data_IF_138122176588
#
_entry.id   IF_138122176588
#
_cell.length_a   1.000
_cell.length_b   1.000
_cell.length_c   1.000
_cell.angle_alpha   90.00
_cell.angle_beta   90.00
_cell.angle_gamma   90.00
#
_symmetry.space_group_name_H-M   'P 1'
#
loop_
_entity.id
_entity.type
_entity.pdbx_description
1 polymer ?
#
# COMPACT_ATOMS: atom_id res chain seq x y z
N UNK A 1 -81.12 -9.18 -16.77
CA UNK A 1 -80.45 -8.78 -15.84
C UNK A 1 -79.92 -8.83 -14.50
N UNK A 2 -78.35 -9.06 -14.58
CA UNK A 2 -77.68 -9.42 -13.85
C UNK A 2 -76.15 -8.94 -14.26
N UNK A 3 -75.56 -8.75 -13.44
CA UNK A 3 -74.29 -8.12 -13.66
C UNK A 3 -72.83 -9.24 -13.40
N UNK A 4 -72.09 -9.22 -13.84
CA UNK A 4 -70.59 -9.97 -13.68
C UNK A 4 -70.00 -9.02 -12.33
N UNK A 5 -68.99 -9.69 -11.64
CA UNK A 5 -68.18 -9.55 -10.84
C UNK A 5 -66.98 -9.52 -11.17
N UNK A 6 -66.07 -8.75 -11.84
CA UNK A 6 -64.16 -8.58 -11.90
C UNK A 6 -63.79 -8.89 -10.71
N UNK A 7 -63.02 -10.09 -10.47
CA UNK A 7 -62.08 -10.28 -9.18
C UNK A 7 -60.84 -9.99 -9.72
N UNK A 8 -60.28 -8.45 -8.67
CA UNK A 8 -58.99 -8.06 -8.87
C UNK A 8 -57.85 -8.27 -8.41
N UNK A 9 -56.73 -9.43 -8.64
CA UNK A 9 -56.00 -10.11 -8.12
C UNK A 9 -54.69 -9.32 -7.88
N UNK A 10 -54.37 -8.50 -6.65
CA UNK A 10 -52.91 -7.52 -6.45
C UNK A 10 -52.23 -8.57 -6.02
N UNK A 11 -50.94 -7.99 -6.92
CA UNK A 11 -49.97 -8.79 -7.07
C UNK A 11 -49.08 -8.00 -5.48
N UNK A 12 -48.72 -8.79 -4.69
CA UNK A 12 -47.79 -7.75 -3.96
C UNK A 12 -46.31 -8.23 -4.44
N UNK A 13 -45.59 -6.95 -4.94
CA UNK A 13 -44.28 -7.04 -5.39
C UNK A 13 -43.73 -7.01 -4.27
N UNK A 14 -42.87 -8.33 -3.70
CA UNK A 14 -41.52 -8.19 -2.75
C UNK A 14 -40.72 -6.88 -3.42
N UNK A 15 -40.11 -5.91 -2.66
CA UNK A 15 -38.90 -4.87 -2.65
C UNK A 15 -37.83 -5.70 -1.76
N UNK A 16 -36.87 -6.27 -2.69
CA UNK A 16 -35.52 -6.92 -2.17
C UNK A 16 -34.66 -5.19 -2.10
N UNK A 17 -34.64 -4.79 -0.50
CA UNK A 17 -33.74 -4.27 -0.44
C UNK A 17 -32.13 -5.05 -0.51
N UNK A 18 -31.22 -4.34 -1.71
CA UNK A 18 -30.21 -5.16 -1.11
C UNK A 18 -29.38 -4.09 0.09
N UNK A 19 -29.31 -4.53 1.23
CA UNK A 19 -28.96 -4.11 2.52
C UNK A 19 -27.06 -3.93 2.13
N UNK A 20 -26.70 -3.27 1.87
CA UNK A 20 -25.15 -2.90 1.68
C UNK A 20 -24.57 -3.28 3.08
N UNK A 21 -23.48 -4.88 2.41
CA UNK A 21 -22.50 -5.27 3.50
C UNK A 21 -22.17 -4.04 3.92
N UNK A 22 -21.86 -3.42 5.44
CA UNK A 22 -21.19 -2.80 6.27
C UNK A 22 -19.58 -3.26 6.14
N UNK A 23 -18.89 -3.02 5.05
CA UNK A 23 -17.08 -3.42 5.19
C UNK A 23 -16.54 -3.32 6.89
N UNK A 24 -16.09 -4.51 7.32
CA UNK A 24 -15.47 -4.34 8.39
C UNK A 24 -14.52 -3.14 8.43
N UNK A 25 -14.61 -1.75 8.93
CA UNK A 25 -13.12 -1.13 9.22
C UNK A 25 -11.91 -1.79 9.40
N UNK A 26 -11.74 -2.82 9.95
CA UNK A 26 -10.48 -3.97 10.19
C UNK A 26 -9.79 -4.24 9.01
N UNK A 27 -11.21 -5.07 7.90
CA UNK A 27 -10.66 -5.49 6.54
C UNK A 27 -10.54 -4.58 5.76
N UNK A 28 -10.97 -3.41 5.89
CA UNK A 28 -10.55 -2.13 5.39
C UNK A 28 -9.20 -1.65 4.82
N UNK A 29 -8.69 -1.93 6.28
CA UNK A 29 -7.01 -1.64 6.27
C UNK A 29 -6.11 -2.24 5.70
N UNK A 30 -6.58 -3.61 5.30
CA UNK A 30 -6.11 -4.91 4.19
C UNK A 30 -6.11 -4.23 3.06
N UNK A 31 -6.87 -3.49 2.77
CA UNK A 31 -6.96 -3.07 0.91
C UNK A 31 -5.66 -2.30 0.26
N UNK A 32 -5.02 -2.97 -0.29
CA UNK A 32 -3.83 -1.89 -1.07
C UNK A 32 -5.07 -0.20 -1.68
N UNK A 33 -4.15 0.53 -1.68
CA UNK A 33 -4.43 1.89 -2.02
C UNK A 33 -5.43 1.98 -3.46
N UNK A 34 -6.03 2.76 -3.63
CA UNK A 34 -6.75 2.76 -5.00
C UNK A 34 -5.01 2.80 -6.35
N UNK A 35 -6.02 2.38 -7.39
CA UNK A 35 -4.74 2.04 -8.25
C UNK A 35 -3.92 0.84 -8.03
N UNK A 36 -4.25 -0.31 -7.23
CA UNK A 36 -3.65 -1.39 -7.36
C UNK A 36 -4.60 -2.18 -7.82
N UNK A 37 -4.42 -3.88 -8.63
CA UNK A 37 -5.33 -4.65 -8.65
C UNK A 37 -4.51 -6.06 -8.47
N UNK A 38 -5.58 -6.99 -7.92
CA UNK A 38 -4.83 -8.46 -7.72
C UNK A 38 -3.93 -9.08 -8.94
N UNK A 39 -2.92 -8.91 -8.92
CA UNK A 39 -1.87 -10.05 -10.02
C UNK A 39 -1.99 -11.70 -9.63
N UNK A 40 -1.50 -12.01 -8.57
CA UNK A 40 -1.23 -13.32 -8.00
C UNK A 40 -1.49 -13.51 -6.85
N UNK A 41 -2.15 -14.85 -6.62
CA UNK A 41 -2.35 -15.51 -5.42
C UNK A 41 -1.48 -16.90 -5.05
N UNK A 42 -0.96 -16.98 -4.00
CA UNK A 42 -0.83 -18.29 -3.31
C UNK A 42 -0.66 -19.05 -2.17
N UNK A 43 -0.92 -19.83 -1.72
CA UNK A 43 -1.10 -20.72 -0.39
C UNK A 43 0.34 -20.79 0.06
N UNK A 44 0.22 -19.89 1.46
CA UNK A 44 1.55 -20.32 1.93
C UNK A 44 1.54 -21.35 3.06
N UNK A 45 2.47 -22.33 3.02
CA UNK A 45 2.81 -23.46 4.18
C UNK A 45 4.06 -22.98 4.83
N UNK A 46 4.08 -23.05 5.92
CA UNK A 46 5.34 -23.02 6.54
C UNK A 46 5.44 -22.51 8.38
N UNK A 47 6.04 -21.60 8.70
CA UNK A 47 6.30 -21.33 10.71
C UNK A 47 6.42 -19.79 10.66
N UNK A 48 5.45 -19.44 11.56
CA UNK A 48 5.88 -18.36 12.26
C UNK A 48 6.78 -18.73 13.54
N UNK A 49 8.25 -17.44 13.53
CA UNK A 49 9.63 -17.83 13.69
C UNK A 49 9.29 -16.92 15.62
N UNK A 50 9.36 -17.33 16.11
CA UNK A 50 9.70 -16.62 17.86
C UNK A 50 10.89 -16.79 18.03
N UNK A 51 11.18 -16.01 18.67
CA UNK A 51 12.69 -15.72 19.65
C UNK A 51 11.66 -15.80 20.93
N UNK A 52 12.34 -16.26 22.56
CA UNK A 52 12.00 -16.24 23.94
C UNK A 52 12.94 -14.87 24.38
N UNK A 53 12.24 -13.93 24.91
CA UNK A 53 13.41 -13.00 25.40
C UNK A 53 12.31 -12.54 26.70
N UNK A 54 13.62 -11.91 27.46
CA UNK A 54 13.39 -11.92 28.86
C UNK A 54 12.52 -10.01 28.87
N UNK A 55 11.68 -9.97 30.01
CA UNK A 55 10.51 -9.24 30.38
C UNK A 55 10.97 -8.43 31.48
N UNK A 56 11.45 -7.02 31.18
CA UNK A 56 12.62 -6.47 32.21
C UNK A 56 11.51 -5.60 33.50
N UNK A 57 10.92 -6.46 33.99
CA UNK A 57 10.84 -5.68 35.84
C UNK A 57 10.71 -7.28 36.93
N UNK A 58 10.30 -8.11 35.98
CA UNK A 58 9.54 -9.70 37.07
C UNK A 58 10.44 -10.86 36.62
N UNK A 59 11.26 -10.80 36.02
CA UNK A 59 12.00 -12.03 35.17
C UNK A 59 11.15 -12.96 34.65
N UNK A 60 10.41 -12.51 33.81
CA UNK A 60 9.20 -13.76 32.92
C UNK A 60 9.86 -13.22 31.53
N UNK A 61 9.55 -13.95 31.34
CA UNK A 61 9.86 -14.26 29.87
C UNK A 61 8.60 -13.79 28.21
N UNK A 62 8.98 -13.43 27.73
CA UNK A 62 7.70 -13.69 26.05
C UNK A 62 8.08 -13.71 25.06
N UNK A 63 7.36 -14.30 23.90
CA UNK A 63 7.90 -14.96 22.86
C UNK A 63 7.16 -13.34 22.15
N UNK A 64 8.77 -12.45 20.95
CA UNK A 64 8.78 -12.10 20.47
C UNK A 64 8.74 -12.14 18.95
N UNK A 65 8.09 -11.91 18.44
CA UNK A 65 7.88 -12.17 16.78
C UNK A 65 9.17 -12.21 15.83
N UNK A 66 9.85 -13.04 15.25
CA UNK A 66 11.22 -12.58 14.49
C UNK A 66 10.60 -12.81 12.87
N UNK A 67 9.55 -13.76 12.33
CA UNK A 67 9.49 -13.38 11.09
C UNK A 67 8.70 -14.57 10.82
N UNK A 68 8.16 -14.50 9.53
CA UNK A 68 7.64 -15.92 9.09
C UNK A 68 8.37 -16.83 7.49
N UNK A 69 8.46 -17.73 7.57
CA UNK A 69 8.85 -18.63 6.52
C UNK A 69 7.89 -19.61 5.79
N UNK A 70 7.60 -19.60 4.49
CA UNK A 70 6.64 -20.35 4.02
C UNK A 70 7.49 -20.97 2.46
N UNK A 71 6.40 -22.16 2.27
CA UNK A 71 6.81 -22.38 0.69
C UNK A 71 5.11 -22.21 -0.17
N UNK A 72 5.46 -21.31 -1.28
CA UNK A 72 4.26 -20.65 -1.83
C UNK A 72 4.10 -22.08 -3.39
N UNK A 73 2.57 -22.00 -3.00
CA UNK A 73 1.78 -23.06 -3.71
C UNK A 73 1.02 -22.19 -4.50
N UNK A 74 0.62 -22.84 -5.89
CA UNK A 74 -0.27 -21.69 -6.95
C UNK A 74 -1.63 -21.86 -6.33
N UNK A 75 -2.62 -21.00 -5.98
CA UNK A 75 -4.10 -21.01 -6.11
C UNK A 75 -4.78 -20.83 -7.13
N UNK A 76 -5.46 -22.42 -7.30
CA UNK A 76 -6.52 -22.34 -8.29
C UNK A 76 -7.79 -21.75 -7.39
N UNK A 77 -8.93 -21.12 -8.57
CA UNK A 77 -10.32 -20.64 -8.17
C UNK A 77 -11.04 -22.08 -7.91
N UNK A 78 -11.80 -21.54 -7.14
CA UNK A 78 -13.07 -22.77 -6.55
C UNK A 78 -12.74 -23.23 -5.06
N UNK A 79 -11.43 -22.81 -4.41
CA UNK A 79 -11.29 -22.77 -2.77
C UNK A 79 -10.60 -24.54 -2.79
N UNK A 80 -10.26 -25.16 -4.41
CA UNK A 80 -9.59 -26.22 -4.37
C UNK A 80 -7.74 -26.01 -4.88
N UNK A 81 -6.99 -26.29 -3.87
CA UNK A 81 -5.67 -26.40 -4.29
C UNK A 81 -5.54 -27.58 -5.13
N UNK A 82 -4.86 -27.17 -6.65
CA UNK A 82 -4.85 -28.11 -7.56
C UNK A 82 -3.36 -28.52 -8.10
N UNK A 83 -2.45 -27.57 -7.45
CA UNK A 83 -0.69 -27.94 -7.42
C UNK A 83 -0.27 -28.28 -6.07
N UNK A 84 0.09 -29.06 -6.04
CA UNK A 84 0.96 -29.91 -5.16
C UNK A 84 2.49 -28.96 -4.76
N UNK A 85 2.74 -27.99 -6.45
CA UNK A 85 4.05 -28.07 -7.26
C UNK A 85 4.39 -26.64 -6.04
N UNK A 86 5.56 -26.68 -5.24
CA UNK A 86 6.70 -25.21 -4.80
C UNK A 86 6.87 -24.32 -6.18
N UNK A 87 6.19 -23.34 -6.19
CA UNK A 87 5.88 -22.17 -6.94
C UNK A 87 7.28 -21.57 -6.78
N UNK A 88 7.21 -20.95 -4.86
CA UNK A 88 8.63 -19.93 -4.17
C UNK A 88 8.21 -20.05 -2.97
N UNK A 89 8.80 -18.89 -2.27
CA UNK A 89 9.27 -18.93 -0.87
C UNK A 89 8.83 -17.74 -0.38
N UNK A 90 8.94 -17.74 0.59
CA UNK A 90 8.69 -16.67 1.52
C UNK A 90 9.58 -16.83 2.87
N UNK A 91 9.82 -16.00 3.60
CA UNK A 91 11.20 -15.45 4.41
C UNK A 91 11.40 -14.16 4.84
N UNK A 92 11.95 -14.20 6.00
CA UNK A 92 12.27 -12.70 6.51
C UNK A 92 14.05 -12.21 5.95
N UNK A 93 14.24 -11.05 5.38
CA UNK A 93 15.63 -11.15 5.58
C UNK A 93 16.30 -10.60 7.36
N UNK A 94 17.33 -11.22 7.77
CA UNK A 94 17.76 -10.71 8.60
C UNK A 94 18.19 -9.42 9.08
N UNK A 95 18.40 -8.64 8.36
CA UNK A 95 18.32 -7.24 8.54
C UNK A 95 17.44 -6.64 7.43
N UNK A 96 16.75 -5.52 7.84
CA UNK A 96 16.12 -4.93 6.89
C UNK A 96 16.89 -4.19 5.22
N UNK A 97 16.42 -4.28 4.33
CA UNK A 97 17.11 -3.48 3.03
C UNK A 97 16.79 -2.03 3.72
N UNK A 98 17.61 -1.33 2.06
CA UNK A 98 17.84 -0.10 2.29
C UNK A 98 16.37 0.54 2.62
N UNK A 99 15.29 0.22 2.43
CA UNK A 99 13.89 1.17 2.34
C UNK A 99 13.61 0.47 3.91
N UNK A 100 13.68 -0.32 4.56
CA UNK A 100 13.39 -0.88 6.02
C UNK A 100 11.98 -1.93 5.93
N UNK A 101 12.98 -2.46 4.69
CA UNK A 101 11.54 -4.11 4.14
C UNK A 101 12.47 -5.29 4.89
N UNK A 102 11.61 -5.85 5.37
CA UNK A 102 12.26 -7.64 5.59
C UNK A 102 11.70 -8.58 5.65
N UNK A 103 10.03 -9.04 4.87
CA UNK A 103 9.17 -9.64 4.30
C UNK A 103 9.71 -10.09 2.94
N UNK A 104 9.98 -10.85 2.56
CA UNK A 104 10.50 -11.21 1.02
C UNK A 104 10.04 -12.64 0.65
N UNK A 105 9.55 -12.21 -0.79
CA UNK A 105 9.14 -13.28 -1.23
C UNK A 105 10.08 -14.06 -2.57
N UNK A 106 10.19 -14.77 -3.49
CA UNK A 106 11.20 -15.30 -4.55
C UNK A 106 10.35 -16.39 -4.93
N UNK A 107 10.00 -16.02 -6.32
CA UNK A 107 9.51 -16.94 -7.36
C UNK A 107 10.76 -18.02 -8.00
N UNK A 108 10.37 -19.21 -8.48
CA UNK A 108 11.37 -20.17 -9.09
C UNK A 108 10.81 -20.31 -10.48
N UNK A 109 11.67 -20.36 -11.38
CA UNK A 109 11.96 -20.68 -12.19
C UNK A 109 10.79 -21.75 -13.15
N UNK A 110 10.95 -22.83 -12.09
CA UNK A 110 10.31 -24.40 -12.65
C UNK A 110 9.75 -25.17 -10.91
N UNK A 111 8.31 -24.96 -11.62
CA UNK A 111 7.96 -25.68 -10.00
C UNK A 111 8.40 -27.32 -9.58
N UNK A 112 8.85 -27.04 -8.32
CA UNK A 112 9.46 -28.15 -7.64
C UNK A 112 10.82 -28.29 -7.83
N UNK A 113 11.40 -26.91 -7.74
CA UNK A 113 13.00 -26.58 -8.26
C UNK A 113 13.61 -26.62 -7.13
N UNK A 114 15.26 -26.93 -6.90
CA UNK A 114 15.53 -27.07 -5.04
C UNK A 114 15.36 -25.47 -4.71
N UNK A 115 15.74 -25.79 -3.28
CA UNK A 115 16.41 -24.65 -2.76
C UNK A 115 17.56 -23.66 -3.23
N UNK A 116 18.23 -24.38 -3.80
CA UNK A 116 19.89 -23.29 -4.61
C UNK A 116 19.09 -23.13 -6.21
N UNK A 117 17.84 -23.67 -6.52
CA UNK A 117 17.77 -22.65 -8.14
C UNK A 117 17.36 -21.04 -7.61
N UNK A 118 18.47 -20.55 -8.71
CA UNK A 118 18.10 -19.12 -9.20
C UNK A 118 16.50 -18.94 -9.12
N UNK A 119 15.96 -17.41 -7.76
CA UNK A 119 14.65 -17.22 -8.69
C UNK A 119 14.58 -16.61 -10.34
N UNK A 120 13.73 -16.47 -10.16
CA UNK A 120 13.61 -15.47 -11.69
C UNK A 120 12.69 -14.11 -11.17
N UNK A 121 12.46 -14.19 -10.07
CA UNK A 121 12.15 -12.70 -9.17
C UNK A 121 12.30 -12.78 -8.16
N UNK A 122 12.49 -11.70 -6.98
CA UNK A 122 12.52 -11.56 -6.01
C UNK A 122 11.97 -10.32 -5.57
N UNK A 123 11.44 -10.86 -4.14
CA UNK A 123 10.87 -8.51 -4.09
C UNK A 123 10.33 -9.00 -2.53
N UNK A 124 10.97 -7.91 -2.11
CA UNK A 124 11.18 -7.38 -0.48
C UNK A 124 10.40 -6.21 -0.20
N UNK A 125 9.57 -6.79 0.95
CA UNK A 125 8.50 -5.74 1.58
C UNK A 125 8.44 -5.48 3.01
N UNK A 126 7.59 -3.92 3.32
CA UNK A 126 7.77 -3.68 4.43
C UNK A 126 6.16 -3.69 5.10
N UNK A 127 5.87 -3.87 6.05
CA UNK A 127 4.41 -3.50 6.96
C UNK A 127 4.10 -2.45 6.79
N UNK A 128 2.33 -2.67 5.98
CA UNK A 128 1.89 -1.32 6.27
C UNK A 128 0.76 -1.46 7.34
N UNK A 129 0.30 -2.16 7.15
CA UNK A 129 -1.17 -3.04 8.00
C UNK A 129 -0.88 -3.97 8.94
N UNK A 130 -1.36 -3.95 10.15
CA UNK A 130 -1.87 -5.00 10.51
C UNK A 130 -3.02 -5.44 11.55
N UNK A 131 -3.70 -6.50 10.78
CA UNK A 131 -4.83 -6.66 11.84
C UNK A 131 -4.99 -7.90 12.86
N UNK A 132 -5.31 -8.03 13.57
CA UNK A 132 -5.42 -9.41 14.65
C UNK A 132 -6.92 -10.15 13.97
N UNK A 133 -6.41 -11.44 13.77
CA UNK A 133 -7.40 -12.94 13.04
C UNK A 133 -8.26 -12.94 14.34
N UNK A 134 -9.45 -13.05 13.66
CA UNK A 134 -10.83 -13.19 14.52
C UNK A 134 -10.74 -14.28 15.35
N UNK A 135 -9.80 -15.59 14.51
CA UNK A 135 -9.56 -16.08 16.01
C UNK A 135 -8.14 -16.44 16.42
N UNK A 136 -8.26 -16.05 17.52
CA UNK A 136 -6.78 -15.94 18.67
C UNK A 136 -5.60 -16.55 18.02
N UNK A 137 -6.20 -17.84 17.57
CA UNK A 137 -4.97 -19.00 17.70
C UNK A 137 -4.35 -18.54 15.91
N UNK A 138 -4.36 -17.74 15.57
CA UNK A 138 -4.06 -17.44 14.02
C UNK A 138 -3.51 -16.02 14.03
N UNK A 139 -2.47 -16.25 13.68
CA UNK A 139 -1.50 -14.92 13.20
C UNK A 139 -1.92 -13.92 12.13
N UNK A 140 -1.96 -12.80 12.43
CA UNK A 140 -2.55 -11.46 11.83
C UNK A 140 -2.18 -11.29 10.66
N UNK A 141 -3.65 -10.85 9.87
CA UNK A 141 -3.49 -10.41 8.70
C UNK A 141 -2.67 -9.28 7.98
N UNK A 142 -1.86 -9.11 7.15
CA UNK A 142 -1.13 -8.52 7.22
C UNK A 142 -1.59 -7.51 5.68
N UNK A 143 -0.81 -6.09 5.17
CA UNK A 143 -0.48 -5.68 4.01
C UNK A 143 0.70 -4.81 4.07
N UNK A 144 1.57 -5.27 3.10
CA UNK A 144 2.93 -5.33 3.21
C UNK A 144 3.05 -4.09 1.44
N UNK A 145 3.80 -3.46 1.42
CA UNK A 145 4.14 -2.92 0.19
C UNK A 145 5.75 -3.02 -0.31
N UNK A 146 5.92 -3.37 -1.55
CA UNK A 146 7.41 -3.24 -1.89
C UNK A 146 8.56 -2.43 -1.94
N UNK A 147 9.51 -2.84 -1.26
CA UNK A 147 10.69 -2.12 -0.67
C UNK A 147 12.06 -1.96 -1.85
N UNK A 148 11.95 -3.35 -2.70
CA UNK A 148 12.97 -3.47 -3.40
C UNK A 148 12.20 -4.99 -4.49
N UNK A 149 13.18 -5.09 -5.52
CA UNK A 149 13.02 -6.17 -6.52
C UNK A 149 13.98 -6.27 -7.13
N UNK A 150 14.33 -7.65 -7.48
CA UNK A 150 15.48 -8.30 -8.15
C UNK A 150 15.04 -9.21 -9.13
N UNK A 151 15.30 -9.57 -10.57
CA UNK A 151 14.82 -10.28 -11.63
C UNK A 151 13.81 -10.12 -12.56
N UNK A 152 13.12 -10.15 -13.72
CA UNK A 152 12.62 -9.91 -13.88
C UNK A 152 11.35 -10.44 -14.61
N UNK A 153 11.14 -11.42 -13.16
CA UNK A 153 10.08 -12.56 -13.15
C UNK A 153 8.67 -11.77 -12.83
N UNK A 154 7.80 -12.88 -12.50
CA UNK A 154 6.55 -11.88 -12.15
C UNK A 154 6.19 -11.14 -11.01
N UNK A 155 7.63 -11.28 -9.37
CA UNK A 155 7.63 -10.51 -9.12
C UNK A 155 8.09 -8.68 -8.78
N UNK A 156 8.53 -8.36 -10.44
CA UNK A 156 8.93 -7.62 -10.92
C UNK A 156 8.00 -6.10 -11.09
N UNK A 157 6.66 -6.37 -10.89
CA UNK A 157 5.59 -5.24 -11.28
C UNK A 157 4.64 -5.45 -9.69
N UNK A 158 4.93 -6.17 -8.78
CA UNK A 158 4.35 -6.31 -7.82
C UNK A 158 4.68 -5.11 -6.75
N UNK A 159 3.31 -4.31 -6.54
CA UNK A 159 3.12 -3.18 -5.57
C UNK A 159 3.12 -3.55 -4.37
N UNK A 160 2.35 -4.40 -3.75
CA UNK A 160 1.65 -4.81 -2.41
C UNK A 160 1.56 -6.30 -2.34
N UNK A 161 1.96 -6.60 -1.08
CA UNK A 161 0.99 -8.23 -0.63
C UNK A 161 0.23 -7.91 0.81
N UNK A 162 -1.19 -9.02 -0.06
CA UNK A 162 -1.41 -9.27 1.40
C UNK A 162 -1.35 -10.46 1.80
N UNK A 163 -0.76 -10.79 2.85
CA UNK A 163 -1.25 -11.87 3.95
C UNK A 163 -2.90 -12.08 4.37
N UNK A 164 -3.82 -13.29 4.39
CA UNK A 164 -5.04 -12.91 4.52
C UNK A 164 -5.09 -14.79 4.79
N UNK A 165 -6.38 -14.99 5.70
CA UNK A 165 -6.85 -16.21 5.47
C UNK A 165 -5.70 -17.18 6.56
N UNK A 166 -5.20 -16.54 7.83
CA UNK A 166 -4.19 -17.01 8.27
C UNK A 166 -4.82 -18.29 9.33
N UNK A 167 -4.29 -19.49 9.22
CA UNK A 167 -4.34 -20.68 10.33
C UNK A 167 -2.86 -20.84 11.28
N UNK A 168 -3.36 -21.15 12.44
CA UNK A 168 -2.11 -21.61 13.06
C UNK A 168 -1.38 -20.15 13.28
N UNK A 169 -0.12 -20.32 13.86
CA UNK A 169 1.26 -19.89 13.77
C UNK A 169 1.24 -18.63 15.40
N UNK A 170 0.05 -18.81 16.04
CA UNK A 170 0.51 -18.36 17.23
C UNK A 170 1.19 -19.12 18.29
N UNK A 171 2.50 -18.35 19.43
CA UNK A 171 2.78 -18.72 19.91
C UNK A 171 2.12 -19.78 21.49
N UNK A 172 2.37 -20.41 22.20
CA UNK A 172 1.79 -20.51 23.40
C UNK A 172 2.60 -19.93 24.26
N UNK A 173 2.20 -19.17 25.25
CA UNK A 173 3.40 -18.15 26.01
C UNK A 173 3.83 -19.09 27.44
N UNK A 174 3.45 -20.48 27.70
CA UNK A 174 4.04 -21.30 28.89
C UNK A 174 5.37 -21.76 28.06
N UNK A 175 5.68 -22.17 26.88
CA UNK A 175 6.49 -22.62 26.22
C UNK A 175 8.16 -21.67 26.49
N UNK A 176 7.48 -20.55 26.45
CA UNK A 176 8.94 -19.45 27.02
C UNK A 176 9.83 -19.41 28.45
N UNK A 177 10.82 -20.20 28.51
CA UNK A 177 11.69 -20.31 29.59
C UNK A 177 12.99 -19.90 29.54
N UNK A 178 13.32 -19.44 28.65
CA UNK A 178 14.55 -19.27 28.33
C UNK A 178 14.77 -18.35 27.63
N UNK A 179 16.18 -17.49 27.85
CA UNK A 179 15.68 -16.08 26.61
C UNK A 179 16.59 -16.49 25.63
N UNK A 180 16.50 -16.09 23.91
CA UNK A 180 16.99 -16.63 23.14
C UNK A 180 16.80 -17.87 22.82
N UNK A 181 15.54 -18.62 23.19
CA UNK A 181 15.06 -20.00 22.88
C UNK A 181 14.13 -19.52 21.84
N UNK A 182 14.08 -20.52 20.55
CA UNK A 182 13.13 -20.07 18.97
C UNK A 182 12.37 -21.22 19.29
N UNK A 183 11.26 -20.58 18.74
CA UNK A 183 10.22 -21.38 18.72
C UNK A 183 9.81 -21.19 17.11
N UNK A 184 9.16 -22.19 16.29
CA UNK A 184 8.74 -22.36 15.46
C UNK A 184 7.19 -23.13 15.50
N UNK A 185 5.89 -22.15 15.02
CA UNK A 185 4.84 -22.28 14.96
C UNK A 185 4.20 -22.92 13.70
N UNK A 186 3.62 -23.96 13.26
CA UNK A 186 3.19 -24.43 12.12
C UNK A 186 2.06 -23.21 11.83
N UNK A 187 1.82 -22.41 10.08
CA UNK A 187 0.90 -21.67 10.07
C UNK A 187 0.83 -22.07 8.42
N UNK A 188 -0.37 -21.58 8.10
CA UNK A 188 -0.92 -21.55 6.55
C UNK A 188 -1.94 -20.30 6.68
N UNK A 189 -1.30 -19.66 5.32
CA UNK A 189 -1.91 -18.05 4.94
C UNK A 189 -2.15 -18.61 3.50
N UNK A 190 -3.70 -17.29 3.10
CA UNK A 190 -3.00 -17.16 1.50
C UNK A 190 -2.60 -15.78 1.46
N UNK A 191 -1.78 -15.55 0.49
CA UNK A 191 -0.79 -14.45 0.12
C UNK A 191 -2.01 -14.04 -1.21
N UNK A 192 -2.01 -12.97 -1.45
CA UNK A 192 -2.38 -12.13 -2.63
C UNK A 192 -1.59 -10.98 -3.05
N UNK A 193 -0.91 -11.02 -4.11
CA UNK A 193 0.00 -9.97 -4.79
C UNK A 193 -0.93 -9.06 -5.42
N UNK A 194 -0.62 -7.55 -5.43
CA UNK A 194 -1.00 -6.82 -6.15
C UNK A 194 0.32 -5.74 -7.20
N UNK A 195 -0.14 -5.43 -8.43
CA UNK A 195 0.14 -4.24 -9.06
C UNK A 195 -0.58 -3.32 -9.28
N UNK A 196 0.40 -2.16 -9.33
CA UNK A 196 0.02 -1.07 -9.67
C UNK A 196 -0.83 -0.57 -10.85
N UNK A 197 -2.01 -0.68 -11.23
CA UNK A 197 -2.34 -0.24 -12.56
C UNK A 197 -2.61 1.13 -12.46
N UNK A 198 -2.87 1.79 -13.74
CA UNK A 198 -3.06 3.05 -13.90
C UNK A 198 -4.31 3.11 -13.04
N UNK A 199 -4.51 4.44 -11.81
CA UNK A 199 -5.51 4.68 -11.07
C UNK A 199 -6.59 4.73 -12.32
N UNK A 200 -8.04 3.91 -12.02
CA UNK A 200 -8.61 3.77 -12.74
C UNK A 200 -9.69 5.34 -12.61
N UNK A 201 -10.01 5.44 -13.79
CA UNK A 201 -10.91 7.15 -13.97
C UNK A 201 -12.46 6.79 -12.74
N UNK A 202 -12.92 5.35 -12.46
CA UNK A 202 -13.79 5.65 -11.93
C UNK A 202 -13.79 5.73 -10.09
N UNK A 203 -12.41 5.48 -9.96
CA UNK A 203 -11.73 5.71 -8.33
C UNK A 203 -11.83 7.90 -8.44
N UNK A 204 -11.42 8.38 -9.08
CA UNK A 204 -11.60 9.63 -9.02
C UNK A 204 -12.59 10.58 -9.15
N UNK A 205 -12.93 11.23 -8.09
CA UNK A 205 -13.90 12.08 -7.40
C UNK A 205 -14.36 13.31 -8.84
N UNK A 206 -15.17 13.35 -9.25
CA UNK A 206 -15.46 14.17 -9.95
C UNK A 206 -15.17 16.08 -9.89
N UNK A 207 -14.76 16.19 -9.22
CA UNK A 207 -14.21 17.78 -8.37
C UNK A 207 -12.74 17.84 -9.17
N UNK A 208 -11.81 16.52 -8.83
CA UNK A 208 -10.92 16.53 -9.12
C UNK A 208 -10.38 15.72 -10.73
N UNK A 209 -11.20 15.83 -11.45
CA UNK A 209 -11.26 15.21 -12.96
C UNK A 209 -9.75 15.90 -13.50
N UNK A 210 -9.42 15.82 -14.38
CA UNK A 210 -8.47 16.76 -15.67
C UNK A 210 -9.33 16.81 -16.34
N UNK A 211 -9.51 18.33 -17.11
CA UNK A 211 -10.35 18.93 -18.39
C UNK A 211 -10.39 18.12 -19.25
N UNK A 212 -11.41 17.90 -20.05
CA UNK A 212 -11.40 17.45 -21.36
C UNK A 212 -10.43 18.09 -22.63
N UNK A 213 -9.80 17.09 -23.21
CA UNK A 213 -8.99 17.30 -23.85
C UNK A 213 -7.65 16.89 -23.87
N UNK A 214 -7.27 16.92 -22.65
CA UNK A 214 -6.12 16.32 -21.74
C UNK A 214 -6.26 14.56 -21.88
N UNK A 215 -4.93 14.50 -22.26
CA UNK A 215 -4.45 12.92 -21.95
C UNK A 215 -3.56 12.74 -20.99
N UNK A 216 -3.46 11.28 -20.26
CA UNK A 216 -2.16 10.81 -19.06
C UNK A 216 -1.26 10.70 -20.15
N UNK A 217 -0.01 11.35 -19.86
CA UNK A 217 0.98 11.46 -20.09
C UNK A 217 2.13 9.96 -19.51
N UNK A 218 1.97 10.08 -17.82
CA UNK A 218 2.56 9.27 -17.26
C UNK A 218 2.00 8.81 -15.86
N UNK A 219 2.45 8.13 -15.43
CA UNK A 219 2.21 7.97 -13.55
C UNK A 219 3.43 7.58 -12.82
N UNK A 220 3.78 8.44 -11.36
CA UNK A 220 4.54 7.64 -10.90
C UNK A 220 4.05 7.58 -9.42
N UNK A 221 4.55 6.78 -8.30
CA UNK A 221 4.37 6.62 -7.23
C UNK A 221 5.29 7.09 -6.26
N UNK A 222 4.46 7.91 -5.65
CA UNK A 222 5.27 8.39 -4.66
C UNK A 222 5.27 8.68 -3.28
N UNK A 223 7.07 8.51 -3.14
CA UNK A 223 7.02 7.65 -1.56
C UNK A 223 8.02 8.68 -0.94
N UNK A 224 7.42 9.24 0.60
CA UNK A 224 8.21 10.40 1.43
C UNK A 224 7.52 10.99 2.66
N UNK A 225 7.48 12.07 2.64
CA UNK A 225 6.81 12.87 3.90
C UNK A 225 6.39 14.17 3.13
N UNK A 226 5.44 14.88 3.97
CA UNK A 226 4.85 15.64 4.22
C UNK A 226 5.77 16.56 5.51
N UNK A 227 5.80 17.34 5.61
CA UNK A 227 6.91 18.17 6.31
C UNK A 227 6.18 19.71 7.04
N UNK A 228 5.24 19.15 8.40
CA UNK A 228 5.02 19.97 9.07
C UNK A 228 5.85 20.67 10.21
N UNK A 229 5.60 22.04 10.40
CA UNK A 229 6.51 22.43 11.18
C UNK A 229 5.06 23.25 12.53
N UNK A 230 5.28 23.66 13.62
CA UNK A 230 4.30 24.20 14.84
C UNK A 230 4.62 25.10 14.68
N UNK A 231 3.81 26.26 14.48
CA UNK A 231 3.75 27.59 14.65
C UNK A 231 3.40 28.38 15.87
N UNK A 232 3.25 27.84 16.94
CA UNK A 232 2.92 27.81 18.28
C UNK A 232 1.81 27.50 18.96
N UNK A 233 0.55 26.89 17.68
CA UNK A 233 -0.67 27.26 17.74
C UNK A 233 -1.47 26.32 17.44
N UNK A 234 -0.78 25.41 15.75
CA UNK A 234 -1.15 24.29 15.03
C UNK A 234 0.27 24.27 14.28
N UNK A 235 0.05 22.37 13.75
CA UNK A 235 0.95 22.13 12.82
C UNK A 235 0.53 22.45 11.12
N UNK A 236 1.29 23.16 10.59
CA UNK A 236 1.63 23.64 9.29
C UNK A 236 2.52 22.81 8.61
N UNK A 237 1.84 22.62 7.12
CA UNK A 237 2.71 21.98 5.99
C UNK A 237 3.81 23.51 5.79
N UNK A 238 5.17 22.71 5.63
CA UNK A 238 5.96 23.87 5.61
C UNK A 238 6.57 23.01 4.37
N UNK A 239 6.80 22.23 4.08
CA UNK A 239 7.48 21.75 2.98
C UNK A 239 6.62 20.03 2.87
N UNK A 240 7.44 19.71 1.68
CA UNK A 240 7.31 18.41 1.37
C UNK A 240 8.39 17.63 0.84
N UNK A 241 9.15 16.23 0.69
CA UNK A 241 10.36 15.51 0.07
C UNK A 241 9.60 14.53 -0.10
N UNK A 242 9.70 14.02 -1.30
CA UNK A 242 9.46 12.25 -2.29
C UNK A 242 10.10 12.25 -3.09
N UNK A 243 10.38 10.94 -3.25
CA UNK A 243 11.34 10.44 -4.42
C UNK A 243 9.49 9.79 -5.33
N UNK A 244 9.82 9.96 -6.34
CA UNK A 244 9.51 9.59 -7.87
C UNK A 244 9.75 7.94 -8.14
N UNK A 245 9.11 7.23 -8.26
CA UNK A 245 9.62 6.04 -8.73
C UNK A 245 8.28 5.28 -9.93
N UNK A 246 8.69 3.80 -10.80
CA UNK A 246 7.39 3.72 -10.99
C UNK A 246 7.11 2.59 -10.49
N UNK A 247 7.34 2.25 -9.64
CA UNK A 247 6.69 1.64 -8.42
C UNK A 247 6.79 1.29 -7.18
N UNK A 248 6.20 1.26 -6.24
CA UNK A 248 7.04 0.87 -4.99
C UNK A 248 8.15 0.02 -4.89
N UNK A 249 9.70 0.67 -4.77
CA UNK A 249 10.54 -0.33 -4.54
C UNK A 249 11.23 -0.20 -5.73
N UNK A 250 11.00 0.41 -7.10
CA UNK A 250 11.88 0.85 -7.77
C UNK A 250 12.64 1.86 -7.72
N UNK A 251 14.06 1.69 -9.04
CA UNK A 251 14.99 3.08 -8.76
C UNK A 251 14.26 4.50 -8.98
N UNK A 252 14.62 5.43 -8.41
CA UNK A 252 14.02 6.65 -8.35
C UNK A 252 14.32 7.50 -9.41
N UNK A 253 13.30 7.74 -10.46
CA UNK A 253 12.63 8.89 -11.66
C UNK A 253 12.85 10.01 -11.53
N UNK A 254 12.54 10.65 -10.56
CA UNK A 254 12.20 12.14 -9.91
C UNK A 254 12.21 12.51 -8.14
N UNK A 255 11.46 13.53 -8.36
CA UNK A 255 11.41 14.02 -6.83
C UNK A 255 10.45 15.03 -7.19
N UNK A 256 9.60 14.94 -5.38
CA UNK A 256 8.71 16.10 -5.14
C UNK A 256 9.20 16.86 -4.05
N UNK A 257 9.05 18.24 -4.24
CA UNK A 257 9.47 18.94 -3.36
C UNK A 257 8.57 20.17 -3.65
N UNK A 258 8.90 21.32 -2.54
CA UNK A 258 8.42 22.72 -2.06
C UNK A 258 9.71 23.67 -2.87
N UNK A 259 9.71 24.25 -3.76
CA UNK A 259 10.11 25.62 -4.88
C UNK A 259 9.59 27.02 -3.75
N UNK A 260 9.86 28.02 -3.51
CA UNK A 260 9.74 29.32 -3.56
C UNK A 260 8.85 29.92 -4.87
N UNK A 261 7.75 30.03 -4.22
CA UNK A 261 6.81 30.17 -5.47
C UNK A 261 6.82 31.69 -5.33
N UNK A 262 6.05 32.59 -6.19
CA UNK A 262 5.68 34.20 -6.30
C UNK A 262 5.42 34.66 -5.08
N UNK A 263 5.75 35.96 -4.50
CA UNK A 263 5.80 36.24 -2.98
C UNK A 263 6.22 35.11 -1.87
N UNK A 264 7.43 33.83 -2.41
CA UNK A 264 7.45 33.37 -1.23
C UNK A 264 5.98 32.10 -0.96
N UNK A 265 5.06 31.93 -1.76
CA UNK A 265 5.01 30.75 -1.21
C UNK A 265 5.25 29.86 -1.29
N UNK A 266 4.76 28.55 -0.91
CA UNK A 266 5.34 27.15 -1.25
C UNK A 266 4.33 26.84 -2.51
N UNK A 267 5.50 26.22 -3.45
CA UNK A 267 4.96 25.98 -4.56
C UNK A 267 5.39 24.77 -5.14
N UNK A 268 4.37 23.50 -5.41
CA UNK A 268 4.38 22.15 -5.17
C UNK A 268 5.17 21.96 -6.74
N UNK A 269 6.53 20.96 -6.66
CA UNK A 269 7.03 20.82 -8.03
C UNK A 269 7.55 19.45 -7.58
N UNK A 270 7.41 18.99 -9.39
CA UNK A 270 8.48 17.78 -9.47
C UNK A 270 9.65 18.07 -10.18
N UNK A 271 10.39 17.19 -10.04
CA UNK A 271 11.45 17.22 -10.95
C UNK A 271 11.59 15.65 -11.52
N UNK A 272 12.15 15.59 -12.97
CA UNK A 272 11.95 14.47 -13.25
C UNK A 272 13.99 14.21 -13.81
N UNK A 273 14.48 12.98 -13.42
CA UNK A 273 16.03 12.90 -13.39
C UNK A 273 16.23 12.55 -14.71
N UNK A 274 15.46 11.72 -16.02
CA UNK A 274 15.75 11.71 -17.19
C UNK A 274 14.99 10.95 -18.15
N UNK A 275 14.58 12.16 -19.18
CA UNK A 275 15.36 13.36 -19.23
C UNK A 275 15.07 14.16 -18.48
N UNK A 276 15.81 15.31 -17.74
CA UNK A 276 16.21 16.34 -16.97
C UNK A 276 14.92 17.23 -17.24
N UNK A 277 14.08 16.94 -16.29
CA UNK A 277 13.20 18.72 -16.31
C UNK A 277 12.44 18.51 -15.10
N UNK A 278 11.65 19.74 -14.60
CA UNK A 278 10.84 19.89 -14.10
C UNK A 278 9.39 20.82 -13.76
N UNK A 279 9.01 20.84 -13.44
CA UNK A 279 7.49 20.95 -13.00
C UNK A 279 6.96 21.76 -11.85
N UNK A 280 6.61 22.94 -11.74
CA UNK A 280 6.17 23.54 -11.04
C UNK A 280 4.11 23.48 -10.92
N UNK A 281 3.34 23.75 -10.01
CA UNK A 281 2.04 23.63 -10.33
C UNK A 281 1.44 24.70 -9.09
N UNK A 282 0.38 24.82 -9.35
CA UNK A 282 -0.91 25.82 -8.11
C UNK A 282 -1.83 24.65 -7.87
N UNK A 283 -2.37 24.54 -7.20
CA UNK A 283 -3.49 23.68 -6.52
C UNK A 283 -4.61 24.17 -7.09
N UNK A 284 -5.35 23.69 -7.82
CA UNK A 284 -7.15 23.64 -8.40
C UNK A 284 -8.42 23.33 -7.42
N UNK A 285 -7.94 22.18 -7.36
CA UNK A 285 -9.26 21.51 -6.35
C UNK A 285 -8.64 20.68 -5.84
N UNK A 286 -9.43 20.33 -4.12
CA UNK A 286 -9.19 18.84 -3.65
C UNK A 286 -10.25 18.03 -2.98
N UNK A 287 -9.96 17.08 -3.09
CA UNK A 287 -10.90 16.20 -2.94
C UNK A 287 -10.09 14.92 -1.67
N UNK A 288 -11.18 14.77 -0.71
CA UNK A 288 -10.84 14.29 0.40
C UNK A 288 -11.87 12.77 0.39
N UNK A 289 -11.16 11.62 0.63
CA UNK A 289 -11.25 10.00 0.29
C UNK A 289 -11.51 9.50 1.79
N UNK A 290 -10.47 9.43 2.43
CA UNK A 290 -10.33 9.20 4.06
C UNK A 290 -9.73 10.91 5.49
N UNK A 291 -10.57 10.18 6.00
CA UNK A 291 -10.30 11.65 7.45
C UNK A 291 -8.69 11.73 7.56
N UNK A 292 -8.30 10.06 7.16
CA UNK A 292 -6.85 9.98 8.14
C UNK A 292 -5.66 10.14 6.82
N UNK A 293 -6.30 10.45 5.64
CA UNK A 293 -5.11 10.23 4.89
C UNK A 293 -4.77 11.72 3.89
N UNK A 294 -3.76 12.23 3.24
CA UNK A 294 -3.61 13.70 2.84
C UNK A 294 -4.51 14.23 1.81
N UNK A 295 -5.08 14.74 1.30
CA UNK A 295 -5.97 14.91 -0.09
C UNK A 295 -5.59 15.17 -0.69
N UNK A 296 -6.50 14.30 -2.25
CA UNK A 296 -6.29 14.27 -3.68
C UNK A 296 -6.37 15.69 -4.03
N UNK A 297 -5.93 15.73 -5.27
CA UNK A 297 -5.55 16.99 -6.11
C UNK A 297 -5.44 17.05 -7.12
N UNK A 298 -6.03 17.99 -8.25
CA UNK A 298 -5.60 18.50 -9.19
C UNK A 298 -4.93 19.86 -9.55
N UNK A 299 -3.92 19.50 -9.77
CA UNK A 299 -3.15 21.18 -10.38
C UNK A 299 -2.85 21.29 -11.67
N UNK A 300 -2.72 22.83 -12.00
CA UNK A 300 -2.25 23.46 -12.44
C UNK A 300 -0.73 23.55 -13.15
N UNK A 301 -0.20 23.32 -13.95
CA UNK A 301 1.21 23.70 -13.86
C UNK A 301 1.32 25.17 -14.34
N UNK A 302 2.49 25.91 -13.91
CA UNK A 302 2.21 27.38 -14.06
C UNK A 302 3.83 27.15 -14.23
N UNK A 303 4.71 26.32 -14.19
CA UNK A 303 6.03 26.77 -14.80
C UNK A 303 6.55 25.48 -15.41
N UNK A 304 7.34 24.96 -16.54
CA UNK A 304 8.04 24.04 -16.63
C UNK A 304 9.35 24.25 -17.16
N UNK A 305 10.23 23.79 -16.75
CA UNK A 305 12.26 23.74 -17.32
C UNK A 305 12.15 22.43 -17.99
N UNK A 306 13.23 22.04 -18.89
CA UNK A 306 13.41 21.16 -19.68
C UNK A 306 12.80 20.73 -21.20
N UNK A 307 13.30 21.44 -22.45
CA UNK A 307 12.18 21.32 -23.25
C UNK A 307 12.20 20.20 -23.78
N UNK A 308 13.44 18.70 -23.47
CA UNK A 308 13.36 17.78 -24.22
C UNK A 308 13.04 16.46 -22.72
N UNK A 309 11.81 17.21 -21.87
CA UNK A 309 12.07 15.93 -21.08
C UNK A 309 10.50 16.35 -20.79
N UNK A 310 9.97 15.04 -20.72
CA UNK A 310 8.43 14.92 -19.86
C UNK A 310 7.62 16.78 -19.80
N UNK A 311 8.91 17.12 -18.77
CA UNK A 311 7.76 18.60 -18.65
C UNK A 311 6.97 19.29 -19.39
N UNK A 312 7.97 19.38 -20.59
CA UNK A 312 7.28 20.61 -21.76
C UNK A 312 5.54 20.14 -22.23
N UNK A 313 5.40 18.78 -22.06
CA UNK A 313 4.04 18.65 -22.10
C UNK A 313 3.50 18.62 -21.39
N UNK A 314 3.56 19.07 -19.82
CA UNK A 314 2.28 18.78 -18.79
C UNK A 314 1.65 19.89 -18.70
N UNK A 315 0.63 19.98 -18.79
CA UNK A 315 -0.22 21.07 -18.12
C UNK A 315 -1.29 20.64 -17.39
N UNK A 316 -1.44 19.93 -16.52
CA UNK A 316 -1.98 19.05 -15.26
C UNK A 316 -1.10 17.95 -14.04
N UNK A 317 -1.13 18.29 -13.34
CA UNK A 317 -0.94 17.28 -12.16
C UNK A 317 -2.24 16.77 -11.38
N UNK A 318 -2.05 15.30 -10.92
CA UNK A 318 -3.12 15.07 -10.56
C UNK A 318 -2.22 13.79 -9.05
N UNK A 319 -2.75 14.39 -8.02
CA UNK A 319 -2.21 13.45 -7.21
C UNK A 319 -3.65 12.91 -6.41
N UNK A 320 -3.36 11.51 -6.38
CA UNK A 320 -4.30 10.37 -6.17
C UNK A 320 -3.64 9.56 -5.48
N UNK A 321 -4.74 8.28 -4.82
CA UNK A 321 -4.35 6.90 -3.91
C UNK A 321 -3.43 7.53 -3.19
N UNK A 322 -3.89 8.32 -2.29
CA UNK A 322 -2.95 9.07 -0.55
C UNK A 322 -2.69 7.66 0.42
N UNK A 323 -2.40 7.21 0.98
CA UNK A 323 -2.15 7.14 2.13
C UNK A 323 -1.02 8.26 2.92
N UNK A 324 -1.72 8.45 4.34
CA UNK A 324 -1.16 8.93 5.20
C UNK A 324 -0.39 10.11 5.15
N UNK A 325 0.16 11.16 5.69
CA UNK A 325 0.92 11.99 5.37
C UNK A 325 0.53 13.22 6.25
N UNK A 326 -1.08 13.48 7.22
CA UNK A 326 -1.79 13.60 7.62
C UNK A 326 -0.89 15.03 8.91
N UNK A 327 -1.58 15.70 9.37
CA UNK A 327 -0.90 16.05 10.82
C UNK A 327 -0.95 15.27 11.71
N UNK A 328 0.16 15.96 13.17
CA UNK A 328 -0.08 14.73 14.04
C UNK A 328 -1.27 15.33 14.68
N UNK A 329 -2.40 14.42 15.66
CA UNK A 329 -3.05 14.84 16.28
C UNK A 329 -2.87 15.52 17.02
N UNK A 330 -4.37 16.27 17.82
CA UNK A 330 -4.52 17.47 19.11
C UNK A 330 -4.33 16.58 20.11
N UNK A 331 -2.93 16.67 20.81
CA UNK A 331 -2.32 15.96 22.27
C UNK A 331 -0.79 15.72 22.52
N UNK A 332 -0.38 15.87 20.92
CA UNK A 332 1.29 15.82 21.07
C UNK A 332 1.61 17.19 21.59
N UNK A 333 2.21 17.01 22.57
CA UNK A 333 2.92 18.25 23.30
C UNK A 333 4.04 18.79 22.01
N UNK A 334 3.77 20.18 21.64
CA UNK A 334 4.53 20.77 20.75
C UNK A 334 5.08 21.96 20.85
N UNK A 335 6.07 22.58 20.45
CA UNK A 335 6.72 23.93 20.89
C UNK A 335 7.07 24.31 19.35
N UNK A 336 6.73 25.99 19.50
CA UNK A 336 6.88 26.61 18.77
C UNK A 336 8.62 26.15 17.67
N UNK A 337 8.12 26.02 16.61
CA UNK A 337 9.20 25.56 15.43
C UNK A 337 9.52 23.71 15.39
N UNK A 338 9.01 23.11 16.25
CA UNK A 338 8.96 21.81 16.20
C UNK A 338 8.49 21.40 14.91
N UNK A 339 8.99 20.30 14.12
CA UNK A 339 8.97 19.46 12.94
C UNK A 339 8.59 18.08 13.03
N UNK A 340 7.87 17.95 12.03
CA UNK A 340 7.15 16.75 12.32
C UNK A 340 6.94 16.03 10.82
N UNK A 341 7.70 15.06 10.36
CA UNK A 341 7.99 14.46 9.00
C UNK A 341 6.86 13.08 9.10
N UNK A 342 5.49 13.59 8.28
CA UNK A 342 4.70 12.66 8.10
C UNK A 342 4.97 11.81 7.03
N UNK A 343 4.84 9.84 7.41
CA UNK A 343 5.20 9.40 5.93
C UNK A 343 4.01 9.40 4.89
N UNK A 344 4.20 9.06 3.62
CA UNK A 344 3.10 9.62 3.19
C UNK A 344 3.59 8.40 1.65
N UNK A 345 2.69 7.80 0.99
CA UNK A 345 2.33 7.47 -0.64
C UNK A 345 1.33 8.33 -0.95
N UNK A 346 1.71 8.16 -2.54
CA UNK A 346 0.75 8.85 -3.43
C UNK A 346 0.89 8.26 -4.79
N UNK A 347 -0.32 8.13 -5.52
CA UNK A 347 -0.07 8.40 -6.87
C UNK A 347 0.04 9.59 -7.79
N UNK A 348 1.46 10.39 -8.84
CA UNK A 348 1.11 11.66 -9.49
C UNK A 348 0.97 10.96 -10.86
N UNK A 349 -0.20 11.47 -11.79
CA UNK A 349 -0.42 11.48 -12.56
C UNK A 349 -0.09 12.25 -13.40
N UNK A 350 0.37 12.89 -14.66
CA UNK A 350 0.81 13.78 -15.72
C UNK A 350 -0.24 13.48 -16.62
N UNK A 351 -0.38 14.77 -17.08
CA UNK A 351 -1.48 15.07 -18.14
C UNK A 351 -0.91 15.80 -19.43
N UNK A 352 -1.14 16.01 -20.70
CA UNK A 352 -0.71 17.36 -21.68
C UNK A 352 -1.83 17.38 -22.24
N UNK A 353 -2.08 18.18 -23.57
CA UNK A 353 -2.82 18.00 -24.40
C UNK A 353 -2.37 17.43 -26.20
#
# INVERSE_FOLDING_TARGET
MAPFAMLWSSLLGFIFTLTATSQDPASSALIPPDGNTPSLSFVGRGVQIYECSAQSANGSYSYQSQGAEAELFVYISDGKLQSHERCGRHYFLTHPDGEGGKPTFALLASPSADNSSIPTSTATFKLIAIVAAANPKNIPSLLLRATSHSGNGALSMVSYVQRVNTVGGVATPSQCKQQGAMLRVPYRAQYRFWSQAQVPLASIPASIMVPKGHTLLTSFFGLGFQIYRYDGSKWTLSNVSATLSSLPGTPAMGKHYFLKGPNGQPQPTWEFLSPRGLVSAKLIQKASKTPNDIPWFLLLVTNSIGKQSLASMVTYVQRSSTVGGMAPTSGTAAKLGDIFQSPYSAIYSFYGT
#
